data_IF_081740584904
#
_entry.id   IF_081740584904
#
_cell.length_a   1.000
_cell.length_b   1.000
_cell.length_c   1.000
_cell.angle_alpha   90.00
_cell.angle_beta   90.00
_cell.angle_gamma   90.00
#
_symmetry.space_group_name_H-M   'P 1'
#
loop_
_entity.id
_entity.type
_entity.pdbx_description
1 polymer ?
#
# COMPACT_ATOMS: atom_id res chain seq x y z
N UNK A 1 -8.09 -3.27 9.49
CA UNK A 1 -6.68 -3.53 9.53
C UNK A 1 -5.88 -2.94 8.17
N UNK A 2 -4.55 -2.59 8.13
CA UNK A 2 -4.25 -2.17 6.75
C UNK A 2 -4.00 -3.15 5.73
N UNK A 3 -4.42 -4.47 5.75
CA UNK A 3 -4.60 -5.09 4.88
C UNK A 3 -6.14 -4.82 3.52
N UNK A 4 -7.00 -4.28 4.95
CA UNK A 4 -8.73 -4.31 4.38
C UNK A 4 -8.29 -2.60 4.16
N UNK A 5 -7.75 -1.74 4.23
CA UNK A 5 -7.47 -0.17 3.53
C UNK A 5 -6.86 -0.93 2.25
N UNK A 6 -5.93 -1.64 1.87
CA UNK A 6 -5.93 -2.10 0.42
C UNK A 6 -6.47 -2.76 -0.13
N UNK A 7 -7.18 -3.45 0.44
CA UNK A 7 -8.47 -4.10 -0.02
C UNK A 7 -9.52 -3.45 -0.84
N UNK A 8 -9.96 -2.64 0.37
CA UNK A 8 -11.02 -1.42 -0.18
C UNK A 8 -10.66 -0.54 -1.19
N UNK A 9 -9.19 -0.36 -1.32
CA UNK A 9 -8.42 0.75 -2.00
C UNK A 9 -8.69 0.15 -3.45
N UNK A 10 -7.99 -1.08 -3.87
CA UNK A 10 -8.07 -2.01 -5.24
C UNK A 10 -9.37 -2.10 -5.39
N UNK A 11 -10.39 -2.76 -4.52
CA UNK A 11 -11.76 -2.59 -4.87
C UNK A 11 -12.73 -1.22 -5.36
N UNK A 12 -12.92 -0.62 -4.74
CA UNK A 12 -13.61 0.88 -4.63
C UNK A 12 -12.79 1.77 -5.39
N UNK A 13 -11.45 2.13 -5.65
CA UNK A 13 -10.61 3.24 -6.68
C UNK A 13 -9.84 2.35 -7.65
N UNK A 14 -9.18 1.34 -7.46
CA UNK A 14 -9.12 0.49 -8.84
C UNK A 14 -10.16 -0.14 -9.48
N UNK A 15 -11.22 -0.51 -9.04
CA UNK A 15 -12.43 -1.67 -9.66
C UNK A 15 -11.24 -3.01 -9.78
N UNK A 16 -11.05 -3.39 -9.12
CA UNK A 16 -9.91 -4.90 -9.31
C UNK A 16 -9.98 -5.69 -7.43
N UNK A 17 -11.25 -5.98 -7.57
CA UNK A 17 -11.62 -6.80 -5.80
C UNK A 17 -10.36 -7.57 -6.06
N UNK A 18 -10.22 -8.29 -4.79
CA UNK A 18 -9.21 -9.48 -4.34
C UNK A 18 -10.01 -10.37 -5.17
N UNK A 19 -11.32 -10.91 -4.85
CA UNK A 19 -11.72 -12.18 -5.49
C UNK A 19 -11.69 -12.39 -7.05
N UNK A 20 -11.31 -11.25 -7.75
CA UNK A 20 -10.82 -11.34 -9.47
C UNK A 20 -9.72 -11.90 -9.48
N UNK A 21 -8.89 -10.55 -8.73
CA UNK A 21 -7.20 -10.94 -8.26
C UNK A 21 -7.01 -12.16 -8.37
N UNK A 22 -7.45 -13.11 -6.96
CA UNK A 22 -6.92 -14.48 -6.86
C UNK A 22 -7.75 -15.46 -7.29
N UNK A 23 -9.07 -15.01 -8.32
CA UNK A 23 -9.69 -15.76 -8.64
C UNK A 23 -9.84 -16.12 -10.15
N UNK A 24 -10.21 -15.35 -10.85
CA UNK A 24 -10.48 -15.13 -12.10
C UNK A 24 -9.19 -15.21 -12.89
N UNK A 25 -8.06 -13.99 -12.64
CA UNK A 25 -6.80 -13.65 -12.87
C UNK A 25 -5.99 -14.40 -12.43
N UNK A 26 -5.89 -15.56 -11.38
CA UNK A 26 -4.84 -16.67 -11.05
C UNK A 26 -3.78 -15.75 -10.42
N UNK A 27 -4.07 -14.47 -9.79
CA UNK A 27 -2.77 -13.44 -9.94
C UNK A 27 -2.96 -13.44 -7.76
N UNK A 28 -2.06 -12.80 -7.31
CA UNK A 28 -1.53 -12.49 -6.03
C UNK A 28 -0.50 -10.72 -5.53
N UNK A 29 -1.02 -10.30 -4.90
CA UNK A 29 0.03 -9.08 -4.10
C UNK A 29 0.36 -9.61 -2.60
N UNK A 30 1.47 -9.95 -2.63
CA UNK A 30 2.43 -10.67 -1.88
C UNK A 30 3.26 -9.26 -1.36
N UNK A 31 3.23 -8.91 0.24
CA UNK A 31 4.06 -7.74 0.60
C UNK A 31 5.34 -8.58 0.20
N UNK A 32 6.44 -7.86 -0.35
CA UNK A 32 8.33 -8.66 -0.37
C UNK A 32 8.68 -8.04 0.78
N UNK A 33 8.36 -6.40 0.83
CA UNK A 33 8.93 -5.94 2.60
C UNK A 33 7.46 -5.13 3.46
N UNK A 34 7.95 -4.76 4.40
CA UNK A 34 6.77 -4.19 5.04
C UNK A 34 7.52 -3.34 6.33
N UNK A 35 7.58 -2.26 6.69
CA UNK A 35 7.95 -1.49 7.65
C UNK A 35 6.97 -0.46 8.38
N UNK A 36 6.34 -0.51 9.83
CA UNK A 36 5.67 0.14 10.21
C UNK A 36 6.24 1.18 11.46
N UNK A 37 5.76 1.92 11.66
CA UNK A 37 6.08 3.40 12.97
C UNK A 37 4.97 3.09 13.67
N UNK A 38 4.84 3.22 15.09
CA UNK A 38 3.87 3.50 15.80
C UNK A 38 4.06 4.43 16.95
N UNK A 39 4.48 5.83 16.57
CA UNK A 39 4.91 7.12 17.14
C UNK A 39 3.62 7.43 18.31
N UNK A 40 2.47 6.50 18.51
CA UNK A 40 1.43 7.16 19.25
C UNK A 40 0.52 5.67 19.73
N UNK A 41 0.24 5.75 20.71
CA UNK A 41 -0.97 4.71 21.52
C UNK A 41 -2.20 4.70 20.89
N UNK A 42 -2.71 3.87 20.61
CA UNK A 42 -4.03 4.16 20.02
C UNK A 42 -4.97 3.19 21.18
N UNK A 43 -6.20 3.44 21.51
CA UNK A 43 -7.11 3.33 22.62
C UNK A 43 -8.43 2.01 21.65
N UNK A 44 -9.22 1.46 22.58
CA UNK A 44 -10.22 0.69 22.41
C UNK A 44 -11.40 2.22 21.94
N UNK A 45 -11.76 2.18 20.93
CA UNK A 45 -12.74 3.06 20.84
C UNK A 45 -12.29 4.20 19.87
N UNK A 46 -11.02 4.45 19.61
CA UNK A 46 -10.37 5.05 18.40
C UNK A 46 -10.81 4.61 17.24
N UNK A 47 -11.32 5.67 16.50
CA UNK A 47 -11.80 6.03 15.22
C UNK A 47 -10.37 6.59 14.30
N UNK A 48 -9.56 5.78 13.50
CA UNK A 48 -8.43 5.77 13.07
C UNK A 48 -8.92 6.16 11.75
N UNK A 49 -8.50 7.81 10.92
CA UNK A 49 -8.44 7.89 9.79
C UNK A 49 -7.14 7.50 8.88
N UNK A 50 -7.32 6.56 7.65
CA UNK A 50 -6.56 6.22 7.32
C UNK A 50 -6.41 7.07 5.60
N UNK A 51 -5.00 7.09 5.61
CA UNK A 51 -4.48 7.41 3.76
C UNK A 51 -3.62 6.00 3.19
N UNK A 52 -3.81 6.14 2.27
CA UNK A 52 -2.95 5.02 1.25
C UNK A 52 -2.55 6.48 0.31
N UNK A 53 -0.85 6.01 0.14
CA UNK A 53 -0.52 6.84 -1.24
C UNK A 53 0.41 6.15 -2.09
N UNK A 54 0.75 6.41 -3.29
CA UNK A 54 1.71 5.28 -3.74
C UNK A 54 2.74 6.40 -4.26
N UNK A 55 3.56 5.45 -3.61
CA UNK A 55 5.09 6.62 -3.73
C UNK A 55 5.52 5.99 -4.81
N UNK A 56 5.59 5.11 -5.75
CA UNK A 56 6.48 4.53 -6.77
C UNK A 56 5.80 3.47 -7.24
N UNK A 57 5.34 3.22 -8.90
CA UNK A 57 4.89 2.08 -9.55
C UNK A 57 5.87 2.02 -10.56
N UNK A 58 6.06 0.50 -10.19
CA UNK A 58 7.06 -0.16 -11.25
C UNK A 58 6.34 -0.86 -12.13
N UNK A 59 7.44 -1.96 -13.15
CA UNK A 59 6.93 -2.96 -13.76
C UNK A 59 5.71 -3.93 -13.06
N UNK A 60 6.33 -4.71 -11.81
CA UNK A 60 5.97 -5.70 -11.41
C UNK A 60 5.56 -5.26 -9.80
N UNK A 61 5.96 -3.99 -9.59
CA UNK A 61 5.91 -3.74 -7.89
C UNK A 61 5.48 -2.49 -7.81
N UNK A 62 4.59 -2.45 -6.80
CA UNK A 62 4.22 -1.06 -6.31
C UNK A 62 4.74 -0.37 -4.70
N UNK A 63 5.35 0.22 -4.70
CA UNK A 63 5.74 0.90 -3.30
C UNK A 63 4.22 1.61 -2.84
N UNK A 64 4.27 1.05 -1.77
CA UNK A 64 3.25 2.07 -1.14
C UNK A 64 3.87 2.40 0.41
N UNK A 65 2.72 3.79 0.71
CA UNK A 65 2.76 4.66 2.00
C UNK A 65 0.98 4.54 2.56
N UNK A 66 1.32 4.02 3.42
CA UNK A 66 -0.24 4.11 4.71
C UNK A 66 0.31 4.95 5.89
N UNK A 67 -0.79 5.77 6.25
CA UNK A 67 -0.77 6.26 7.20
C UNK A 67 -2.21 6.16 8.02
N UNK A 68 -2.38 6.39 9.25
CA UNK A 68 -3.37 6.38 10.20
C UNK A 68 -3.40 7.36 11.08
N UNK A 69 -4.31 8.07 11.54
CA UNK A 69 -4.39 9.64 12.26
C UNK A 69 -5.89 9.47 13.62
N UNK A 70 -5.40 9.48 14.59
CA UNK A 70 -6.62 10.44 15.35
C UNK A 70 -6.27 11.74 15.67
N UNK A 71 -7.55 12.44 15.11
CA UNK A 71 -7.40 13.95 15.07
C UNK A 71 -6.30 14.50 14.47
N UNK A 72 -5.46 15.22 15.26
CA UNK A 72 -3.77 15.57 14.65
C UNK A 72 -3.05 14.57 14.97
N UNK A 73 -3.19 13.53 15.84
CA UNK A 73 -1.96 12.27 16.01
C UNK A 73 -1.67 11.34 15.08
N UNK A 74 -0.90 11.50 14.69
CA UNK A 74 -0.11 10.25 13.56
C UNK A 74 -0.35 8.89 14.84
N UNK A 75 -1.06 7.62 14.77
CA UNK A 75 -0.73 6.48 15.26
C UNK A 75 -0.04 5.55 14.67
N UNK A 76 -0.29 5.88 13.47
CA UNK A 76 0.47 4.30 12.68
C UNK A 76 1.19 4.92 11.13
N UNK A 77 2.51 4.99 10.74
CA UNK A 77 2.69 4.99 9.67
C UNK A 77 3.67 3.41 9.05
N UNK A 78 2.58 3.27 7.76
CA UNK A 78 3.27 1.97 7.58
C UNK A 78 3.93 2.06 5.99
N UNK A 79 5.20 1.76 5.13
CA UNK A 79 5.67 1.40 4.01
C UNK A 79 5.90 0.13 3.92
N UNK A 80 5.45 0.05 2.46
CA UNK A 80 5.60 -1.78 2.10
C UNK A 80 5.76 -2.01 0.60
N UNK A 81 6.43 -2.41 0.08
CA UNK A 81 6.32 -2.95 -1.61
C UNK A 81 5.36 -4.23 -1.81
N UNK A 82 4.49 -3.63 -2.59
CA UNK A 82 3.58 -4.77 -3.18
C UNK A 82 4.18 -5.61 -4.35
N UNK A 83 4.17 -6.54 -4.45
CA UNK A 83 4.76 -7.07 -5.92
C UNK A 83 3.36 -7.78 -6.56
N UNK A 84 2.83 -7.74 -8.04
CA UNK A 84 2.05 -8.81 -8.79
C UNK A 84 3.09 -10.31 -8.94
N UNK A 85 2.14 -11.33 -8.99
CA UNK A 85 2.89 -12.27 -9.09
C UNK A 85 1.64 -13.31 -9.36
N UNK A 86 1.86 -13.96 -10.01
CA UNK A 86 0.85 -15.65 -10.26
C UNK A 86 1.04 -16.24 -8.69
N UNK A 87 -0.42 -16.33 -8.45
CA UNK A 87 -0.75 -17.15 -7.37
C UNK A 87 0.04 -18.44 -6.81
N UNK A 88 0.19 -18.90 -8.05
CA UNK A 88 0.57 -20.67 -7.53
C UNK A 88 2.57 -20.99 -8.07
N UNK A 89 2.66 -20.05 -9.50
CA UNK A 89 4.14 -20.33 -9.89
C UNK A 89 4.80 -19.30 -9.58
N UNK A 90 4.49 -18.15 -8.53
CA UNK A 90 4.88 -17.09 -7.60
C UNK A 90 5.91 -16.36 -8.92
N UNK A 91 5.47 -16.45 -10.44
CA UNK A 91 6.49 -15.65 -10.93
C UNK A 91 5.68 -13.99 -11.01
N UNK A 92 6.50 -12.86 -11.32
CA UNK A 92 6.16 -11.54 -10.87
C UNK A 92 5.88 -11.56 -12.30
N UNK A 93 4.22 -10.64 -12.48
CA UNK A 93 3.49 -10.58 -13.54
C UNK A 93 3.69 -8.63 -14.03
N UNK A 94 3.57 -8.24 -14.91
CA UNK A 94 3.19 -6.63 -15.04
C UNK A 94 2.36 -6.22 -14.41
N UNK A 95 2.10 -5.10 -14.03
CA UNK A 95 0.64 -4.59 -13.84
C UNK A 95 -0.14 -3.99 -15.29
N UNK A 96 -1.76 -4.65 -14.73
CA UNK A 96 -2.45 -4.33 -15.95
C UNK A 96 -2.13 -2.73 -16.49
N UNK A 97 -2.43 -2.53 -17.79
CA UNK A 97 -2.04 -0.90 -17.60
C UNK A 97 -3.31 0.00 -17.63
N UNK A 98 -4.55 -0.92 -17.45
CA UNK A 98 -5.76 0.12 -17.20
C UNK A 98 -5.74 0.16 -15.32
N UNK A 99 -5.38 -0.64 -14.46
CA UNK A 99 -5.01 -0.44 -13.40
C UNK A 99 -3.50 0.46 -12.75
N UNK A 100 -2.66 0.45 -13.98
CA UNK A 100 -1.38 1.19 -13.43
C UNK A 100 -1.88 2.80 -14.00
N UNK A 101 -2.92 3.18 -14.82
CA UNK A 101 -3.51 4.14 -15.15
C UNK A 101 -4.31 4.78 -14.09
N UNK A 102 -5.53 4.27 -13.18
CA UNK A 102 -5.83 4.37 -11.81
C UNK A 102 -4.97 4.63 -10.94
N UNK A 103 -3.89 3.97 -10.74
CA UNK A 103 -3.01 4.39 -9.61
C UNK A 103 -2.21 5.48 -9.96
N UNK A 104 -2.25 6.12 -11.11
CA UNK A 104 -1.22 7.74 -11.11
C UNK A 104 -2.02 8.67 -10.68
N UNK A 105 -3.57 8.38 -10.20
CA UNK A 105 -4.61 9.39 -9.35
C UNK A 105 -4.03 9.09 -7.64
N UNK A 106 -3.09 8.12 -7.13
CA UNK A 106 -2.62 7.94 -6.10
C UNK A 106 -1.40 8.23 -5.83
N UNK A 107 -0.28 8.62 -6.69
CA UNK A 107 1.04 8.69 -6.71
C UNK A 107 1.27 10.28 -6.28
N UNK A 108 1.97 10.02 -5.21
CA UNK A 108 2.83 11.07 -3.95
C UNK A 108 4.01 11.09 -4.57
N UNK A 109 4.64 12.58 -4.85
CA UNK A 109 5.80 13.02 -4.76
C UNK A 109 6.72 12.28 -3.47
N UNK A 110 7.72 11.72 -3.45
CA UNK A 110 8.60 11.78 -2.18
C UNK A 110 8.56 12.84 -1.66
N UNK A 111 8.46 13.23 -0.55
CA UNK A 111 8.41 14.46 0.48
C UNK A 111 9.95 14.46 1.02
N UNK A 112 10.28 15.39 0.27
CA UNK A 112 11.72 15.55 0.25
C UNK A 112 12.40 15.68 1.96
N UNK A 113 11.95 15.09 2.64
CA UNK A 113 12.03 15.39 4.57
C UNK A 113 11.96 14.39 5.60
N UNK A 114 13.03 13.75 5.23
CA UNK A 114 13.99 13.58 6.70
C UNK A 114 15.15 12.67 6.60
N UNK A 115 15.92 13.76 6.63
CA UNK A 115 17.72 13.22 6.61
C UNK A 115 18.01 12.66 7.79
N UNK A 116 18.36 10.79 7.84
CA UNK A 116 19.19 10.27 8.49
C UNK A 116 20.46 10.86 8.66
N UNK A 117 20.77 12.06 9.43
CA UNK A 117 22.41 11.82 9.85
C UNK A 117 22.63 10.72 10.96
N UNK A 118 23.65 9.92 9.77
CA UNK A 118 24.01 9.02 10.73
C UNK A 118 25.25 9.06 11.42
N UNK A 119 25.05 9.20 12.73
CA UNK A 119 26.38 9.72 13.43
C UNK A 119 27.15 8.29 13.34
N UNK A 120 27.87 8.02 12.76
CA UNK A 120 29.39 6.89 12.90
C UNK A 120 29.95 6.65 14.84
#
# INVERSE_FOLDING_TARGET
MVHTVIENWLDEALDWPMSQIQGSDGLSLPFVNISAEFPAPSRLGDRLTWRLSVRELRRSSMWLELSATTGAETRVTITGTLVLSEAVALRTRRWPDAIAERVKDYLVAPDSKSGKKVAE
#
